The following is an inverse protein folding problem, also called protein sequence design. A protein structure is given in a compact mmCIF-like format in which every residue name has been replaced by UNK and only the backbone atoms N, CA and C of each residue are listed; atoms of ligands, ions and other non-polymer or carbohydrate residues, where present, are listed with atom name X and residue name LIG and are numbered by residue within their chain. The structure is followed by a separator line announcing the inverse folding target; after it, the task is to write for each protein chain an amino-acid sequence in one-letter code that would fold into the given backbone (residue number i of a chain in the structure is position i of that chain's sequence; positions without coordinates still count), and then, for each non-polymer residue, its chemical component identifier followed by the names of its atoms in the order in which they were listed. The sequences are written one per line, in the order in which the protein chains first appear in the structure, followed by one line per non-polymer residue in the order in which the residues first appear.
data_IF_645069306012
#
_entry.id   IF_645069306012
#
_cell.length_a   1.000
_cell.length_b   1.000
_cell.length_c   1.000
_cell.angle_alpha   90.00
_cell.angle_beta   90.00
_cell.angle_gamma   90.00
#
_symmetry.space_group_name_H-M   'P 1'
#
loop_
_entity.id
_entity.type
_entity.pdbx_description
1 polymer ?
#
# COMPACT_ATOMS: atom_id res chain seq x y z
N UNK A 1 61.19 -23.78 -19.10
CA UNK A 1 59.93 -22.95 -18.16
C UNK A 1 59.55 -24.49 -18.05
N UNK A 2 59.25 -24.20 -16.52
CA UNK A 2 58.68 -25.31 -15.68
C UNK A 2 59.03 -25.30 -14.37
N UNK A 3 59.19 -24.75 -13.68
CA UNK A 3 59.09 -24.87 -11.99
C UNK A 3 58.07 -23.73 -11.71
N UNK A 4 57.20 -22.73 -12.03
CA UNK A 4 56.19 -22.04 -11.37
C UNK A 4 55.19 -22.83 -11.40
N UNK A 5 54.84 -23.70 -12.68
CA UNK A 5 53.26 -24.33 -13.07
C UNK A 5 53.67 -25.73 -11.92
N UNK A 6 54.42 -26.42 -11.86
CA UNK A 6 54.62 -27.79 -10.71
C UNK A 6 54.48 -26.72 -9.39
N UNK A 7 54.63 -25.86 -8.76
CA UNK A 7 54.59 -25.02 -7.54
C UNK A 7 52.84 -24.95 -7.40
N UNK A 8 52.44 -24.42 -8.75
CA UNK A 8 50.62 -24.33 -7.88
C UNK A 8 50.17 -25.65 -8.35
N UNK A 9 50.24 -26.35 -9.06
CA UNK A 9 49.65 -27.56 -9.30
C UNK A 9 49.74 -28.33 -7.89
N UNK A 10 51.19 -28.03 -7.09
CA UNK A 10 51.58 -28.49 -5.61
C UNK A 10 50.79 -28.70 -4.79
N UNK A 11 50.86 -26.77 -4.73
CA UNK A 11 49.65 -26.50 -4.03
C UNK A 11 48.35 -26.56 -3.87
N UNK A 12 47.80 -26.44 -5.28
CA UNK A 12 46.13 -26.98 -5.37
C UNK A 12 46.05 -28.26 -5.03
N UNK A 13 46.99 -28.97 -5.30
CA UNK A 13 46.63 -31.02 -5.03
C UNK A 13 46.71 -30.74 -3.55
N UNK A 14 47.59 -30.25 -2.90
CA UNK A 14 47.47 -30.27 -1.36
C UNK A 14 46.39 -29.55 -0.45
N UNK A 15 45.97 -28.25 -1.15
CA UNK A 15 45.02 -27.80 -0.41
C UNK A 15 43.53 -28.23 -0.68
N UNK A 16 43.18 -28.89 -1.78
CA UNK A 16 42.20 -29.98 -2.18
C UNK A 16 42.47 -31.30 -1.33
N UNK A 17 43.39 -31.74 -1.51
CA UNK A 17 43.70 -33.40 -0.75
C UNK A 17 42.98 -32.53 0.89
N UNK A 18 43.67 -31.70 1.07
CA UNK A 18 43.54 -30.82 2.49
C UNK A 18 41.88 -30.80 3.19
N UNK A 19 40.92 -30.40 2.31
CA UNK A 19 39.57 -30.21 2.14
C UNK A 19 38.93 -31.27 2.45
N UNK A 20 39.43 -32.28 1.21
CA UNK A 20 38.61 -33.71 0.95
C UNK A 20 38.87 -34.25 2.38
N UNK A 21 40.18 -34.45 2.51
CA UNK A 21 40.16 -34.91 4.27
C UNK A 21 39.88 -34.50 4.93
N UNK A 22 39.63 -33.33 5.28
CA UNK A 22 38.88 -33.16 6.20
C UNK A 22 36.88 -32.95 6.14
N UNK A 23 36.76 -33.35 5.15
CA UNK A 23 35.38 -33.19 5.04
C UNK A 23 34.71 -34.76 5.05
N UNK A 24 36.16 -35.95 4.95
CA UNK A 24 35.61 -37.22 4.74
C UNK A 24 36.03 -38.05 6.10
N UNK A 25 36.71 -37.23 7.09
CA UNK A 25 37.39 -37.82 8.21
C UNK A 25 37.09 -37.15 9.63
N UNK A 26 36.11 -35.68 9.32
CA UNK A 26 35.58 -35.25 10.09
C UNK A 26 36.77 -34.82 11.69
N UNK A 27 35.90 -33.84 12.01
CA UNK A 27 36.84 -34.08 13.64
C UNK A 27 37.30 -35.37 14.83
N UNK A 28 36.89 -36.41 14.36
CA UNK A 28 37.22 -37.40 14.77
C UNK A 28 38.19 -38.01 15.97
N UNK A 29 39.53 -36.87 15.52
CA UNK A 29 40.70 -36.95 16.31
C UNK A 29 41.03 -35.70 17.05
N UNK A 30 40.13 -34.59 16.82
CA UNK A 30 40.18 -33.33 16.98
C UNK A 30 40.48 -33.12 19.06
N UNK A 31 41.64 -32.59 19.04
CA UNK A 31 41.81 -32.26 20.54
C UNK A 31 40.74 -31.40 21.50
N UNK A 32 40.35 -31.74 22.67
CA UNK A 32 39.19 -31.18 23.41
C UNK A 32 39.02 -29.72 23.30
N UNK A 33 40.08 -28.58 23.50
CA UNK A 33 40.55 -27.27 23.43
C UNK A 33 39.99 -26.82 21.96
N UNK A 34 39.75 -27.72 20.58
CA UNK A 34 39.75 -27.27 19.36
C UNK A 34 37.96 -27.14 19.56
N UNK A 35 37.30 -28.86 19.74
CA UNK A 35 35.96 -28.65 19.86
C UNK A 35 35.08 -27.88 20.66
N UNK A 36 36.06 -27.29 22.35
CA UNK A 36 35.10 -25.78 22.54
C UNK A 36 35.70 -24.87 21.87
N UNK A 37 36.44 -24.77 21.33
CA UNK A 37 36.68 -23.11 21.12
C UNK A 37 35.63 -23.15 19.58
N UNK A 38 35.01 -24.42 18.74
CA UNK A 38 34.47 -24.30 17.85
C UNK A 38 33.28 -24.19 18.24
N UNK A 39 32.80 -24.50 19.48
CA UNK A 39 30.93 -24.42 19.99
C UNK A 39 31.34 -23.58 20.55
N UNK A 40 32.28 -22.49 21.18
CA UNK A 40 31.92 -21.49 22.06
C UNK A 40 31.88 -20.13 20.23
N UNK A 41 32.79 -20.35 19.10
CA UNK A 41 32.87 -19.31 18.40
C UNK A 41 30.79 -19.57 17.88
N UNK A 42 30.33 -21.19 17.28
CA UNK A 42 29.13 -21.73 17.01
C UNK A 42 28.21 -20.64 18.11
N UNK A 43 28.10 -20.90 19.45
CA UNK A 43 27.25 -20.36 20.38
C UNK A 43 27.36 -18.67 20.15
N UNK A 44 28.57 -18.49 19.71
CA UNK A 44 28.56 -16.72 19.93
C UNK A 44 27.98 -16.02 18.63
N UNK A 45 28.07 -17.17 17.71
CA UNK A 45 27.03 -16.60 15.89
C UNK A 45 25.89 -16.79 16.46
N UNK A 46 25.73 -18.16 17.02
CA UNK A 46 24.08 -18.28 16.89
C UNK A 46 23.33 -16.77 18.07
N UNK A 47 23.91 -16.53 19.03
CA UNK A 47 23.48 -15.33 19.76
C UNK A 47 23.91 -13.70 18.56
N UNK A 48 24.53 -14.04 18.31
CA UNK A 48 24.21 -13.06 16.83
C UNK A 48 23.22 -12.78 16.23
N UNK A 49 22.98 -13.82 15.81
CA UNK A 49 22.04 -14.05 14.66
C UNK A 49 20.94 -13.77 15.75
N UNK A 50 20.22 -14.42 16.75
CA UNK A 50 18.88 -13.90 17.23
C UNK A 50 19.47 -12.65 17.96
N UNK A 51 19.76 -12.02 18.40
CA UNK A 51 20.24 -10.21 18.58
C UNK A 51 19.60 -9.71 17.30
N UNK A 52 20.72 -10.02 16.02
CA UNK A 52 19.89 -9.54 14.74
C UNK A 52 18.35 -9.74 14.57
N UNK A 53 17.97 -10.39 14.62
CA UNK A 53 16.50 -11.11 14.69
C UNK A 53 15.56 -10.23 15.31
N UNK A 54 15.96 -10.11 16.87
CA UNK A 54 15.34 -9.16 17.59
C UNK A 54 15.15 -7.78 17.54
N UNK A 55 16.69 -7.71 16.78
CA UNK A 55 16.81 -6.05 16.63
C UNK A 55 15.68 -5.76 15.19
N UNK A 56 15.82 -6.46 14.37
CA UNK A 56 14.69 -6.57 13.33
C UNK A 56 13.77 -6.13 13.52
N UNK A 57 12.90 -7.28 14.36
CA UNK A 57 11.83 -7.48 15.02
C UNK A 57 11.49 -6.08 16.16
N UNK A 58 12.27 -5.68 16.53
CA UNK A 58 11.82 -4.17 17.46
C UNK A 58 11.69 -3.00 16.09
N UNK A 59 12.41 -3.21 15.33
CA UNK A 59 12.42 -1.89 14.27
C UNK A 59 11.36 -2.13 13.75
N UNK A 60 10.69 -3.44 13.17
CA UNK A 60 9.43 -3.63 12.33
C UNK A 60 8.25 -3.22 13.23
N UNK A 61 8.46 -3.32 14.82
CA UNK A 61 6.92 -3.09 15.39
C UNK A 61 7.35 -1.72 15.92
N UNK A 62 8.35 -1.28 15.77
CA UNK A 62 8.45 0.60 15.73
C UNK A 62 7.96 1.16 14.66
N UNK A 63 8.03 0.61 13.68
CA UNK A 63 7.37 1.25 12.31
C UNK A 63 5.88 1.21 12.13
N UNK A 64 5.56 0.22 12.65
CA UNK A 64 3.69 -0.52 13.20
C UNK A 64 3.47 0.58 13.46
N UNK A 65 4.14 0.81 14.91
CA UNK A 65 3.50 1.49 15.78
C UNK A 65 3.09 2.81 15.35
N UNK A 66 4.01 3.67 14.88
CA UNK A 66 4.50 5.01 14.06
C UNK A 66 3.44 5.01 13.43
N UNK A 67 2.55 3.72 12.15
CA UNK A 67 2.01 3.75 11.28
C UNK A 67 0.62 4.26 11.55
N UNK A 68 0.42 3.40 13.04
CA UNK A 68 -0.84 3.17 13.54
C UNK A 68 -1.09 4.65 14.69
N UNK A 69 -0.10 5.25 14.47
CA UNK A 69 -0.29 6.91 15.31
C UNK A 69 -0.39 7.96 13.88
N UNK A 70 -0.16 7.73 13.13
CA UNK A 70 -0.19 9.04 12.13
C UNK A 70 -1.39 8.56 11.64
N UNK A 71 -2.28 6.94 11.21
CA UNK A 71 -3.36 6.47 10.41
C UNK A 71 -4.53 7.23 11.83
N UNK A 72 -3.82 7.50 13.45
CA UNK A 72 -5.16 7.78 14.58
C UNK A 72 -5.03 9.24 14.20
N UNK A 73 -3.58 9.97 14.29
CA UNK A 73 -3.91 11.48 13.76
C UNK A 73 -4.77 11.77 12.39
N UNK A 74 -4.42 11.38 11.25
CA UNK A 74 -5.21 11.12 10.43
C UNK A 74 -6.65 11.03 10.29
N UNK A 75 -7.22 10.06 10.66
CA UNK A 75 -8.87 9.72 11.22
C UNK A 75 -9.03 10.92 12.01
N UNK A 76 -8.45 11.16 13.54
CA UNK A 76 -8.69 12.60 14.21
C UNK A 76 -9.33 13.79 12.90
N UNK A 77 -8.14 14.16 12.58
CA UNK A 77 -8.47 15.08 11.54
C UNK A 77 -9.15 15.48 10.28
N UNK A 78 -9.13 13.86 10.00
CA UNK A 78 -10.40 13.60 8.67
C UNK A 78 -11.48 13.58 9.57
N UNK A 79 -11.69 13.80 10.45
CA UNK A 79 -13.70 13.68 11.12
C UNK A 79 -13.67 14.71 11.45
N UNK A 80 -12.62 15.63 12.15
CA UNK A 80 -12.58 16.76 12.36
C UNK A 80 -13.44 17.78 10.89
N UNK A 81 -12.84 17.63 9.59
CA UNK A 81 -13.05 17.93 8.84
C UNK A 81 -14.49 17.49 7.78
N UNK A 82 -14.91 16.48 8.26
CA UNK A 82 -16.31 15.65 8.17
C UNK A 82 -17.07 16.33 8.89
N UNK A 83 -16.92 16.77 10.26
CA UNK A 83 -17.95 17.73 11.04
C UNK A 83 -17.90 18.75 10.72
N UNK A 84 -17.06 19.67 10.01
CA UNK A 84 -17.23 20.95 9.58
C UNK A 84 -17.81 20.55 8.61
N UNK A 85 -17.93 20.48 7.68
CA UNK A 85 -18.63 20.00 6.12
C UNK A 85 -20.16 20.02 6.47
N UNK A 86 -20.32 18.64 7.39
CA UNK A 86 -21.48 18.49 7.39
C UNK A 86 -22.31 19.82 8.17
N UNK A 87 -21.93 20.60 9.39
CA UNK A 87 -22.22 21.62 9.73
C UNK A 87 -22.65 22.58 8.89
N UNK A 88 -21.72 23.00 7.65
CA UNK A 88 -21.97 23.71 7.01
C UNK A 88 -23.36 23.99 6.94
N UNK A 89 -24.52 25.19 6.90
CA UNK A 89 -25.24 25.62 6.55
C UNK A 89 -25.63 25.97 5.16
N UNK A 90 -26.71 25.54 4.10
CA UNK A 90 -26.41 26.81 2.93
C UNK A 90 -27.39 27.87 3.03
N UNK A 91 -26.76 28.42 2.59
CA UNK A 91 -27.04 30.07 2.27
C UNK A 91 -28.12 29.91 1.45
N UNK A 92 -29.13 31.45 1.77
CA UNK A 92 -30.19 31.66 1.31
C UNK A 92 -29.84 32.35 -0.09
N UNK A 93 -28.79 33.07 -0.15
CA UNK A 93 -28.47 33.93 -1.29
C UNK A 93 -27.92 32.97 -2.36
N UNK A 94 -28.10 33.31 -3.40
CA UNK A 94 -27.68 32.81 -4.80
C UNK A 94 -26.14 33.00 -5.28
N UNK A 95 -25.48 33.74 -4.79
CA UNK A 95 -24.41 34.18 -4.92
C UNK A 95 -23.52 33.53 -3.70
N UNK A 96 -23.71 33.55 -2.84
CA UNK A 96 -23.58 32.72 -2.00
C UNK A 96 -22.86 31.44 -1.65
N UNK A 97 -24.59 31.00 -2.08
CA UNK A 97 -24.49 29.19 -2.58
C UNK A 97 -23.73 28.96 -3.44
N UNK A 98 -23.31 29.78 -4.34
CA UNK A 98 -22.79 29.94 -5.73
C UNK A 98 -21.55 29.78 -5.02
N UNK A 99 -20.72 30.37 -4.08
CA UNK A 99 -19.56 30.40 -4.16
C UNK A 99 -18.85 28.99 -2.77
N UNK A 100 -20.12 28.83 -1.86
CA UNK A 100 -19.73 27.35 -1.36
C UNK A 100 -20.33 26.48 -2.43
N UNK A 101 -20.79 26.35 -3.38
CA UNK A 101 -20.75 25.36 -4.32
C UNK A 101 -19.11 24.91 -5.00
N UNK A 102 -18.54 25.92 -5.52
CA UNK A 102 -17.62 26.09 -6.10
C UNK A 102 -16.24 25.57 -5.04
N UNK A 103 -16.55 26.12 -3.75
CA UNK A 103 -15.44 25.66 -2.31
C UNK A 103 -15.36 23.97 -2.32
N UNK A 104 -17.05 23.30 -2.41
CA UNK A 104 -17.34 22.04 -2.50
C UNK A 104 -17.04 21.32 -3.67
N UNK A 105 -17.00 21.80 -4.99
CA UNK A 105 -15.97 21.65 -6.04
C UNK A 105 -14.67 21.24 -5.78
N UNK A 106 -14.18 22.26 -5.48
CA UNK A 106 -12.78 22.15 -5.53
C UNK A 106 -12.10 20.92 -4.18
N UNK A 107 -12.93 20.99 -2.97
CA UNK A 107 -12.94 20.22 -2.41
C UNK A 107 -12.83 18.47 -2.59
N UNK A 108 -13.96 18.42 -3.56
CA UNK A 108 -14.38 17.39 -4.58
C UNK A 108 -12.65 17.06 -5.36
N UNK A 109 -12.41 17.63 -6.09
CA UNK A 109 -10.98 17.69 -6.76
C UNK A 109 -10.06 17.27 -6.14
N UNK A 110 -9.51 18.01 -4.82
CA UNK A 110 -8.45 18.09 -4.06
C UNK A 110 -8.57 16.53 -3.02
N UNK A 111 -9.33 16.24 -2.73
CA UNK A 111 -9.70 15.15 -1.71
C UNK A 111 -9.67 13.70 -2.84
N UNK A 112 -11.08 13.81 -3.77
CA UNK A 112 -11.53 12.91 -4.73
C UNK A 112 -11.38 11.12 -3.94
N UNK A 113 -11.73 10.16 -5.10
CA UNK A 113 -11.28 8.84 -4.93
C UNK A 113 -10.31 7.82 -5.08
N UNK A 114 -9.80 7.80 -4.41
CA UNK A 114 -8.24 7.19 -4.41
C UNK A 114 -8.45 5.12 -4.27
N UNK A 115 -7.82 4.44 -4.90
CA UNK A 115 -8.10 3.17 -4.84
C UNK A 115 -7.59 2.49 -3.50
N UNK A 116 -8.61 1.51 -2.68
CA UNK A 116 -8.32 1.09 -1.36
C UNK A 116 -7.52 0.24 -1.51
N UNK A 117 -6.99 -0.61 -2.90
CA UNK A 117 -6.40 -1.65 -3.07
C UNK A 117 -5.24 -2.13 -1.49
N UNK A 118 -4.84 -3.33 -1.30
CA UNK A 118 -4.46 -3.52 -0.16
C UNK A 118 -4.87 -2.63 1.32
N UNK A 119 -6.06 -3.25 1.55
CA UNK A 119 -6.71 -2.74 2.68
C UNK A 119 -6.29 -2.62 4.24
N UNK A 120 -5.45 -3.68 4.28
CA UNK A 120 -4.44 -3.76 5.49
C UNK A 120 -3.31 -2.73 5.49
N UNK A 121 -2.51 -2.13 4.58
CA UNK A 121 -1.82 -1.58 3.94
C UNK A 121 -1.95 -0.20 4.78
N UNK A 122 -1.07 0.80 5.30
CA UNK A 122 -0.76 2.11 5.30
C UNK A 122 -1.68 3.06 4.23
N UNK A 123 -0.93 2.35 3.18
CA UNK A 123 -1.89 3.46 1.98
C UNK A 123 -3.21 3.34 1.65
N UNK A 124 -3.37 1.85 2.38
CA UNK A 124 -5.28 1.85 2.05
C UNK A 124 -5.88 2.11 3.05
N UNK A 125 -5.56 2.25 4.56
CA UNK A 125 -6.45 2.94 5.60
C UNK A 125 -6.19 4.23 5.22
N UNK A 126 -5.30 5.06 4.77
CA UNK A 126 -5.51 6.63 4.40
C UNK A 126 -6.39 6.69 3.29
N UNK A 127 -6.56 6.16 1.85
CA UNK A 127 -7.17 6.06 1.35
C UNK A 127 -9.10 5.81 1.66
N UNK A 128 -8.72 5.39 2.77
CA UNK A 128 -10.31 5.00 3.03
C UNK A 128 -10.85 6.11 3.85
N UNK A 129 -9.73 6.66 4.85
CA UNK A 129 -10.19 7.80 4.98
C UNK A 129 -10.56 9.18 4.44
N UNK A 130 -9.43 9.38 3.42
CA UNK A 130 -9.86 9.99 2.24
C UNK A 130 -11.36 9.83 1.40
N UNK A 131 -11.15 8.80 0.81
CA UNK A 131 -12.32 8.14 0.33
C UNK A 131 -14.06 8.76 1.19
N UNK A 132 -13.97 8.71 2.47
CA UNK A 132 -14.55 8.51 3.55
C UNK A 132 -15.19 9.64 3.40
N UNK A 133 -13.99 11.27 3.65
CA UNK A 133 -14.50 12.26 3.17
C UNK A 133 -15.06 12.78 2.10
N UNK A 134 -14.27 12.57 0.91
CA UNK A 134 -14.70 12.53 -0.31
C UNK A 134 -16.40 12.13 -0.56
N UNK A 135 -16.66 11.47 0.23
CA UNK A 135 -18.22 10.59 0.37
C UNK A 135 -19.24 11.80 0.77
N UNK A 136 -18.46 12.23 2.07
CA UNK A 136 -19.16 13.68 2.81
C UNK A 136 -19.31 14.84 1.43
N UNK A 137 -18.14 15.02 1.28
CA UNK A 137 -18.19 16.05 0.02
C UNK A 137 -18.86 15.86 -0.34
N UNK A 138 -19.36 15.35 -1.55
CA UNK A 138 -19.83 14.97 -2.35
C UNK A 138 -21.71 15.01 -2.19
N UNK A 139 -21.50 14.28 -0.59
CA UNK A 139 -23.24 14.04 -0.55
C UNK A 139 -23.67 15.55 -0.05
N UNK A 140 -22.57 16.56 0.47
CA UNK A 140 -23.29 17.83 0.74
C UNK A 140 -23.16 18.65 -0.69
N UNK A 141 -22.25 18.38 -1.07
CA UNK A 141 -22.65 19.26 -2.91
C UNK A 141 -24.11 18.75 -3.52
N UNK A 142 -24.25 17.20 -3.69
CA UNK A 142 -25.54 17.31 -4.23
C UNK A 142 -26.82 17.80 -3.39
N UNK A 143 -26.83 17.95 -2.07
CA UNK A 143 -28.15 18.64 -1.23
C UNK A 143 -27.73 19.87 -1.42
N UNK A 144 -26.68 20.65 -2.14
CA UNK A 144 -26.34 21.95 -2.65
C UNK A 144 -27.17 22.02 -3.78
N UNK A 145 -26.90 21.15 -4.44
CA UNK A 145 -27.46 20.99 -6.08
C UNK A 145 -29.05 20.92 -6.09
N UNK A 146 -29.43 19.95 -5.26
CA UNK A 146 -30.95 20.04 -4.83
C UNK A 146 -31.74 21.46 -4.80
N UNK A 147 -31.47 22.30 -3.83
CA UNK A 147 -31.76 23.56 -3.57
C UNK A 147 -31.24 24.51 -4.84
N UNK A 148 -30.06 24.65 -5.38
CA UNK A 148 -30.00 25.45 -6.26
C UNK A 148 -31.24 24.90 -7.67
N UNK A 149 -31.46 23.60 -8.07
CA UNK A 149 -32.48 23.09 -8.49
C UNK A 149 -33.84 23.73 -8.51
N UNK A 150 -33.88 23.96 -6.96
CA UNK A 150 -35.44 24.09 -6.53
C UNK A 150 -35.83 26.09 -6.77
N UNK A 151 -34.49 26.38 -6.39
CA UNK A 151 -34.65 27.73 -5.81
C UNK A 151 -34.10 28.71 -6.49
N UNK A 152 -33.28 28.07 -7.96
CA UNK A 152 -32.49 29.04 -8.60
C UNK A 152 -31.79 27.55 -10.10
N UNK A 153 -33.28 27.26 -10.60
CA UNK A 153 -32.98 26.72 -11.70
C UNK A 153 -32.40 27.15 -12.99
N UNK A 154 -32.74 28.56 -12.99
CA UNK A 154 -32.25 29.01 -14.38
C UNK A 154 -30.50 29.86 -14.80
N UNK A 155 -29.77 29.12 -13.76
CA UNK A 155 -28.26 29.44 -13.52
C UNK A 155 -27.56 28.66 -14.72
N UNK A 156 -26.68 29.84 -15.20
CA UNK A 156 -25.37 28.62 -16.05
C UNK A 156 -25.18 28.17 -15.84
N UNK A 157 -24.14 27.74 -14.17
CA UNK A 157 -23.55 27.10 -13.85
C UNK A 157 -24.51 25.67 -13.54
N UNK A 158 -25.41 25.66 -13.28
CA UNK A 158 -26.28 24.24 -12.91
C UNK A 158 -26.16 22.96 -13.22
N UNK A 159 -25.67 23.20 -14.86
CA UNK A 159 -25.97 22.14 -15.87
C UNK A 159 -24.04 21.59 -15.70
N UNK A 160 -23.38 22.37 -15.87
CA UNK A 160 -21.97 22.35 -14.91
C UNK A 160 -22.03 21.65 -13.66
N UNK A 161 -22.48 21.93 -12.89
CA UNK A 161 -22.49 20.47 -11.15
C UNK A 161 -23.18 19.62 -11.44
N UNK A 162 -24.38 19.75 -12.44
CA UNK A 162 -24.91 18.23 -12.37
C UNK A 162 -23.91 17.55 -13.24
N UNK A 163 -23.65 18.10 -14.61
CA UNK A 163 -22.65 17.14 -15.04
C UNK A 163 -21.35 16.64 -14.03
N UNK A 164 -20.55 17.50 -13.40
CA UNK A 164 -19.93 17.30 -12.36
C UNK A 164 -20.39 15.96 -11.05
N UNK A 165 -21.43 15.93 -10.66
CA UNK A 165 -22.00 15.19 -10.05
C UNK A 165 -21.95 13.85 -10.32
N UNK A 166 -22.82 13.94 -11.61
CA UNK A 166 -22.46 12.40 -12.53
C UNK A 166 -21.34 11.75 -12.51
N UNK A 167 -20.50 12.78 -13.04
CA UNK A 167 -19.27 12.18 -13.20
C UNK A 167 -18.29 11.56 -12.25
N UNK A 168 -19.08 12.54 -10.82
CA UNK A 168 -18.22 12.26 -9.39
C UNK A 168 -18.56 11.03 -9.20
N UNK A 169 -20.15 10.19 -9.18
CA UNK A 169 -20.77 9.51 -9.24
C UNK A 169 -20.16 8.22 -9.37
N UNK A 170 -19.59 8.37 -11.50
CA UNK A 170 -19.25 7.20 -11.73
C UNK A 170 -18.15 7.27 -11.23
N UNK A 171 -16.79 7.94 -11.43
CA UNK A 171 -15.63 7.73 -10.36
C UNK A 171 -15.61 7.51 -9.14
N UNK A 172 -16.40 7.16 -8.21
CA UNK A 172 -16.44 6.57 -6.94
C UNK A 172 -17.17 5.10 -7.26
N UNK A 173 -18.03 4.76 -8.09
CA UNK A 173 -17.99 3.54 -7.85
C UNK A 173 -17.02 2.68 -8.74
N UNK A 174 -16.63 3.23 -9.96
CA UNK A 174 -15.34 2.69 -11.00
C UNK A 174 -14.02 2.52 -9.60
N UNK A 175 -13.65 3.64 -8.73
CA UNK A 175 -12.38 3.68 -8.26
C UNK A 175 -12.14 2.25 -6.83
N UNK A 176 -13.44 2.60 -6.46
CA UNK A 176 -13.89 1.92 -5.05
C UNK A 176 -13.82 0.33 -5.43
N UNK A 177 -14.74 -0.36 -7.03
CA UNK A 177 -14.91 -1.65 -7.08
C UNK A 177 -13.90 -1.93 -7.90
N UNK A 178 -12.31 -0.91 -8.58
CA UNK A 178 -11.45 -1.75 -9.37
C UNK A 178 -10.81 -3.14 -9.26
N UNK A 179 -11.11 -3.52 -7.81
CA UNK A 179 -9.87 -4.39 -7.62
C UNK A 179 -11.27 -5.73 -7.76
N UNK A 180 -12.40 -5.49 -7.82
CA UNK A 180 -13.84 -6.44 -8.36
C UNK A 180 -13.54 -6.74 -9.27
N UNK A 181 -13.44 -5.37 -10.48
CA UNK A 181 -13.82 -5.23 -12.09
C UNK A 181 -12.78 -6.02 -12.55
N UNK A 182 -11.68 -6.32 -12.09
CA UNK A 182 -10.34 -5.94 -12.86
C UNK A 182 -10.02 -8.22 -13.26
N UNK A 183 -10.75 -8.91 -11.79
CA UNK A 183 -10.52 -10.36 -11.79
C UNK A 183 -12.23 -10.94 -12.51
N UNK A 184 -12.91 -10.05 -12.42
CA UNK A 184 -14.22 -10.23 -13.40
C UNK A 184 -14.08 -10.57 -14.71
N UNK A 185 -13.59 -9.25 -15.47
CA UNK A 185 -13.03 -8.90 -16.63
C UNK A 185 -11.97 -9.84 -17.44
N UNK A 186 -11.06 -10.34 -16.46
CA UNK A 186 -10.37 -11.66 -16.72
C UNK A 186 -11.26 -12.88 -16.67
N UNK A 187 -12.30 -13.25 -15.87
CA UNK A 187 -12.67 -14.62 -15.84
C UNK A 187 -13.60 -14.69 -17.37
N UNK A 188 -14.46 -12.92 -17.78
CA UNK A 188 -15.01 -13.16 -19.02
C UNK A 188 -14.46 -13.43 -19.94
N UNK A 189 -12.81 -12.73 -19.62
CA UNK A 189 -12.20 -12.58 -21.43
C UNK A 189 -11.77 -14.24 -21.54
N UNK A 190 -11.65 -15.06 -20.57
CA UNK A 190 -11.03 -16.45 -20.18
C UNK A 190 -12.18 -17.37 -21.26
N UNK A 191 -13.59 -16.93 -21.05
CA UNK A 191 -14.86 -17.61 -21.31
C UNK A 191 -14.87 -17.17 -22.98
N UNK A 192 -14.16 -16.06 -23.27
CA UNK A 192 -14.75 -15.64 -24.45
C UNK A 192 -14.12 -16.43 -25.84
N UNK A 193 -12.53 -16.50 -25.28
CA UNK A 193 -10.94 -17.61 -25.25
C UNK A 193 -11.88 -18.65 -26.00
N UNK A 194 -12.39 -19.17 -24.72
CA UNK A 194 -11.97 -20.70 -25.23
C UNK A 194 -13.76 -21.19 -25.87
N UNK A 195 -14.64 -20.40 -26.00
CA UNK A 195 -15.81 -20.54 -26.51
C UNK A 195 -15.28 -19.94 -28.06
N UNK A 196 -14.15 -19.38 -28.22
CA UNK A 196 -14.08 -18.90 -29.93
C UNK A 196 -13.06 -20.50 -30.31
N UNK A 197 -12.20 -21.03 -29.51
CA UNK A 197 -11.63 -22.09 -30.03
C UNK A 197 -12.02 -23.19 -30.09
N UNK A 198 -13.45 -23.12 -29.44
CA UNK A 198 -14.60 -24.78 -29.00
C UNK A 198 -14.96 -24.54 -30.77
N UNK A 199 -15.54 -23.03 -31.33
CA UNK A 199 -16.53 -22.83 -32.39
C UNK A 199 -15.74 -22.61 -34.01
N UNK A 200 -14.25 -22.44 -33.76
CA UNK A 200 -13.30 -22.09 -35.12
C UNK A 200 -12.01 -22.89 -34.94
#
# INVERSE_FOLDING_TARGET
MGKTTDSFNRELGKNTGKAVSNFLFGNKHATPIKLIREAKVERIQEQQRIERNLLEENHKLEIKQQQFREIGELSMDTNSRISTILNMQFPTTENELFVMMNDLKSHIYVYGWKSSVGLNSFNGKQNRLNNKLSNIILRKFNQGLQIMEKDFPNNIEFDSYKKLSKISKLKKYFIQYLFLIIPLLFIISVYILDFVQRNF
#
